data_IF_615153289529
#
_entry.id   IF_615153289529
#
_cell.length_a   1.000
_cell.length_b   1.000
_cell.length_c   1.000
_cell.angle_alpha   90.00
_cell.angle_beta   90.00
_cell.angle_gamma   90.00
#
_symmetry.space_group_name_H-M   'P 1'
#
loop_
_entity.id
_entity.type
_entity.pdbx_description
1 polymer ?
#
# COMPACT_ATOMS: atom_id res chain seq x y z
N UNK A 1 3.59 -3.13 -8.32
CA UNK A 1 4.78 -2.09 -8.51
C UNK A 1 5.65 -3.16 -9.48
N UNK A 2 6.32 -4.06 -9.17
CA UNK A 2 7.00 -5.44 -9.69
C UNK A 2 6.79 -6.15 -11.01
N UNK A 3 5.65 -6.36 -10.75
CA UNK A 3 5.09 -6.74 -12.47
C UNK A 3 4.61 -5.78 -13.72
N UNK A 4 4.48 -4.77 -12.95
CA UNK A 4 4.07 -3.56 -13.80
C UNK A 4 5.93 -3.10 -14.11
N UNK A 5 6.92 -3.43 -13.41
CA UNK A 5 8.57 -2.98 -13.94
C UNK A 5 9.00 -4.31 -14.82
N UNK A 6 8.12 -5.31 -14.19
CA UNK A 6 9.06 -6.94 -14.83
C UNK A 6 10.43 -7.09 -14.11
N UNK A 7 10.03 -6.61 -13.22
CA UNK A 7 11.33 -7.13 -11.80
C UNK A 7 11.12 -8.11 -10.87
N UNK A 8 12.18 -9.19 -10.86
CA UNK A 8 11.98 -10.83 -10.43
C UNK A 8 12.23 -9.54 -9.09
N UNK A 9 11.25 -10.43 -8.14
CA UNK A 9 11.01 -10.95 -6.58
C UNK A 9 10.61 -11.81 -6.01
N UNK A 10 10.68 -11.84 -4.91
CA UNK A 10 10.30 -13.19 -4.55
C UNK A 10 9.02 -12.47 -3.25
N UNK A 11 7.87 -13.05 -3.10
CA UNK A 11 6.91 -12.69 -2.62
C UNK A 11 6.93 -13.69 -1.20
N UNK A 12 6.68 -13.20 0.35
CA UNK A 12 6.77 -14.06 1.09
C UNK A 12 5.21 -13.14 1.65
N UNK A 13 4.35 -14.54 2.06
CA UNK A 13 2.90 -14.26 2.70
C UNK A 13 2.82 -15.22 4.04
N UNK A 14 1.97 -14.77 5.10
CA UNK A 14 1.45 -14.73 5.96
C UNK A 14 0.27 -15.20 6.42
N UNK A 15 -0.24 -16.08 6.20
CA UNK A 15 -1.63 -16.77 6.58
C UNK A 15 -1.84 -16.39 7.74
N UNK A 16 -3.27 -15.91 8.10
CA UNK A 16 -3.87 -16.13 8.98
C UNK A 16 -4.24 -17.18 9.38
N UNK A 17 -4.69 -17.89 10.86
CA UNK A 17 -5.81 -18.74 10.86
C UNK A 17 -7.20 -18.57 10.36
N UNK A 18 -7.90 -19.53 10.61
CA UNK A 18 -9.33 -19.66 10.29
C UNK A 18 -9.86 -19.01 11.35
N UNK A 19 -11.37 -18.33 10.72
CA UNK A 19 -12.30 -18.00 12.03
C UNK A 19 -12.60 -19.10 12.94
N UNK A 20 -12.77 -18.49 13.72
CA UNK A 20 -13.30 -17.26 13.76
C UNK A 20 -12.67 -16.37 14.88
N UNK A 21 -10.99 -16.93 15.49
CA UNK A 21 -10.05 -16.28 15.67
C UNK A 21 -9.21 -15.59 15.16
N UNK A 22 -9.06 -15.98 13.93
CA UNK A 22 -7.74 -15.09 12.75
C UNK A 22 -6.60 -15.16 13.25
N UNK A 23 -5.72 -16.01 13.78
CA UNK A 23 -5.09 -16.23 14.28
C UNK A 23 -3.60 -15.59 13.33
N UNK A 24 -2.90 -14.61 14.02
CA UNK A 24 -2.20 -14.00 13.62
C UNK A 24 -0.18 -14.17 14.02
N UNK A 25 0.09 -15.69 14.40
CA UNK A 25 1.04 -15.95 15.37
C UNK A 25 2.21 -15.60 13.95
N UNK A 26 1.60 -16.74 13.19
CA UNK A 26 2.15 -16.58 11.99
C UNK A 26 3.41 -15.40 11.60
N UNK A 27 2.99 -14.13 11.87
CA UNK A 27 3.36 -12.73 11.43
C UNK A 27 3.71 -12.51 12.92
N UNK A 28 3.08 -12.05 14.08
CA UNK A 28 3.55 -11.70 15.00
C UNK A 28 4.65 -11.96 15.77
N UNK A 29 4.83 -13.70 15.70
CA UNK A 29 6.07 -14.15 16.25
C UNK A 29 7.59 -13.70 15.12
N UNK A 30 7.15 -13.14 14.18
CA UNK A 30 8.32 -13.21 13.82
C UNK A 30 8.70 -11.50 13.09
N UNK A 31 7.75 -10.89 13.46
CA UNK A 31 8.24 -9.64 12.86
C UNK A 31 9.09 -8.63 13.65
N UNK A 32 9.35 -9.19 14.84
CA UNK A 32 10.35 -8.36 15.54
C UNK A 32 11.79 -8.92 15.03
N UNK A 33 11.45 -9.76 14.99
CA UNK A 33 13.21 -11.06 14.53
C UNK A 33 13.74 -10.32 13.17
N UNK A 34 13.19 -9.73 11.74
CA UNK A 34 13.29 -9.05 11.02
C UNK A 34 14.46 -7.84 10.93
N UNK A 35 14.56 -7.18 11.90
CA UNK A 35 15.37 -5.61 12.41
C UNK A 35 14.97 -4.95 10.95
N UNK A 36 13.47 -4.98 11.13
CA UNK A 36 12.77 -3.83 10.65
C UNK A 36 12.56 -2.45 11.86
N UNK A 37 12.81 -1.47 11.46
CA UNK A 37 12.60 -0.50 12.13
C UNK A 37 11.60 0.51 12.47
N UNK A 38 10.50 -0.18 11.73
CA UNK A 38 8.87 -0.46 12.19
C UNK A 38 8.44 -1.75 11.39
N UNK A 39 7.71 -2.52 12.59
CA UNK A 39 7.91 -3.68 11.87
C UNK A 39 6.38 -3.95 11.24
N UNK A 40 6.00 -3.65 10.54
CA UNK A 40 4.51 -3.82 9.63
C UNK A 40 4.58 -4.50 8.51
N UNK A 41 3.25 -4.97 7.77
CA UNK A 41 3.63 -5.51 6.55
C UNK A 41 2.53 -4.20 5.59
N UNK A 42 3.04 -4.21 4.34
CA UNK A 42 4.12 -5.01 3.72
C UNK A 42 5.82 -4.34 4.06
N UNK A 43 6.31 -5.15 3.85
CA UNK A 43 7.70 -4.84 4.17
C UNK A 43 8.46 -4.93 2.69
N UNK A 44 9.69 -4.57 2.40
CA UNK A 44 10.61 -5.00 1.46
C UNK A 44 12.01 -4.91 1.98
N UNK A 45 12.82 -6.18 1.51
CA UNK A 45 14.01 -6.14 2.02
C UNK A 45 14.88 -6.42 0.33
N UNK A 46 15.84 -5.21 0.07
CA UNK A 46 16.87 -5.24 -1.18
C UNK A 46 17.82 -4.85 -0.45
N UNK A 47 18.70 -5.96 -0.54
CA UNK A 47 20.22 -5.95 0.07
C UNK A 47 19.91 -5.60 1.57
N UNK A 48 20.63 -4.40 1.97
CA UNK A 48 21.02 -3.90 2.97
C UNK A 48 19.66 -3.09 3.56
N UNK A 49 19.16 -3.05 2.60
CA UNK A 49 17.42 -2.11 2.33
C UNK A 49 16.75 -2.55 2.71
N UNK A 50 16.31 -2.10 4.06
CA UNK A 50 14.59 -2.61 4.45
C UNK A 50 13.43 -1.31 5.07
N UNK A 51 12.61 -1.58 4.07
CA UNK A 51 11.23 -0.59 4.01
C UNK A 51 10.43 -1.28 4.81
N UNK A 52 9.37 -0.66 5.30
CA UNK A 52 7.53 -0.69 5.57
C UNK A 52 7.17 0.52 4.98
N UNK A 53 6.21 0.47 4.90
CA UNK A 53 4.90 1.66 4.44
C UNK A 53 4.81 1.38 2.99
N UNK A 54 3.74 1.21 2.75
CA UNK A 54 3.32 0.98 1.45
C UNK A 54 3.58 1.79 0.35
N UNK A 55 3.49 3.35 0.84
CA UNK A 55 3.77 4.27 0.09
C UNK A 55 5.06 4.19 -0.25
N UNK A 56 6.01 4.10 1.15
CA UNK A 56 7.87 4.33 0.78
C UNK A 56 8.05 3.18 0.25
N UNK A 57 7.73 2.17 0.22
CA UNK A 57 8.30 1.05 -0.77
C UNK A 57 7.92 1.03 -2.54
N UNK A 58 6.37 1.82 -2.30
CA UNK A 58 6.65 2.01 -4.16
C UNK A 58 7.30 3.39 -4.40
N UNK A 59 7.51 4.19 -3.67
CA UNK A 59 8.59 5.29 -4.33
C UNK A 59 9.92 5.02 -4.00
N UNK A 60 10.07 3.94 -3.24
CA UNK A 60 11.41 3.47 -3.32
C UNK A 60 11.88 2.32 -4.56
N UNK A 61 10.86 1.64 -5.05
CA UNK A 61 10.92 0.83 -6.00
C UNK A 61 11.09 1.94 -7.40
N UNK A 62 10.09 2.58 -7.65
CA UNK A 62 9.87 3.77 -9.03
C UNK A 62 11.16 4.24 -9.05
N UNK A 63 11.94 4.75 -7.86
CA UNK A 63 13.24 5.52 -7.79
C UNK A 63 13.76 4.76 -8.29
N UNK A 64 14.45 3.39 -7.86
CA UNK A 64 15.29 2.44 -8.07
C UNK A 64 15.16 1.90 -9.71
N UNK A 65 13.80 1.95 -10.09
CA UNK A 65 13.70 0.68 -11.21
C UNK A 65 13.56 1.56 -12.38
N UNK A 66 12.17 2.92 -12.08
CA UNK A 66 11.80 4.19 -13.35
C UNK A 66 11.91 5.28 -12.70
N UNK A 67 12.35 5.95 -12.55
CA UNK A 67 12.42 7.44 -11.82
C UNK A 67 11.28 8.41 -12.93
N UNK A 68 10.93 8.16 -13.65
CA UNK A 68 10.32 8.81 -14.18
C UNK A 68 8.48 8.87 -13.88
N UNK A 69 8.67 7.36 -13.06
CA UNK A 69 7.15 7.23 -12.40
C UNK A 69 6.75 8.12 -11.13
N UNK A 70 7.64 8.95 -11.15
CA UNK A 70 7.83 10.01 -9.67
C UNK A 70 7.99 11.62 -10.41
N UNK A 71 7.87 11.61 -11.84
CA UNK A 71 7.59 12.86 -11.93
C UNK A 71 9.10 13.38 -12.79
N UNK A 72 9.18 14.58 -13.61
CA UNK A 72 10.60 15.28 -13.71
C UNK A 72 11.04 16.70 -12.93
N UNK A 73 9.69 16.91 -12.66
CA UNK A 73 9.80 18.16 -11.87
C UNK A 73 9.30 18.02 -10.71
N UNK A 74 9.43 19.09 -9.40
CA UNK A 74 8.55 19.25 -8.08
C UNK A 74 7.41 19.44 -8.22
N UNK A 75 6.63 19.70 -9.54
CA UNK A 75 5.21 20.43 -9.32
C UNK A 75 4.48 18.80 -9.66
N UNK A 76 5.41 17.92 -10.60
CA UNK A 76 4.72 16.55 -11.16
C UNK A 76 5.01 15.62 -9.76
N UNK A 77 5.74 15.34 -9.42
CA UNK A 77 6.35 14.90 -7.98
C UNK A 77 5.32 15.13 -7.34
N UNK A 78 5.43 16.54 -6.71
CA UNK A 78 3.79 17.01 -5.92
C UNK A 78 2.08 15.76 -6.28
N UNK A 79 2.49 16.28 -7.20
CA UNK A 79 0.93 16.27 -8.02
C UNK A 79 0.61 14.57 -7.86
N UNK A 80 1.90 13.93 -8.18
CA UNK A 80 2.07 11.92 -7.88
C UNK A 80 1.86 12.12 -6.24
N UNK A 81 2.48 12.59 -5.85
CA UNK A 81 2.35 12.33 -3.96
C UNK A 81 0.56 12.51 -3.39
N UNK A 82 0.02 13.38 -3.83
CA UNK A 82 -1.44 13.78 -4.08
C UNK A 82 -2.52 13.19 -4.00
N UNK A 83 -1.71 12.34 -5.62
CA UNK A 83 -2.90 11.63 -5.90
C UNK A 83 -2.74 10.01 -4.92
N UNK A 84 -1.63 9.35 -4.79
CA UNK A 84 -1.39 8.68 -3.64
C UNK A 84 -1.95 8.66 -2.76
N UNK A 85 -1.75 9.91 -1.98
CA UNK A 85 -2.65 10.49 -0.87
C UNK A 85 -4.07 9.80 -1.04
N UNK A 86 -4.92 10.63 -1.81
CA UNK A 86 -6.11 10.42 -2.48
C UNK A 86 -6.58 9.35 -2.51
N UNK A 87 -6.04 8.11 -3.38
CA UNK A 87 -6.12 6.70 -3.40
C UNK A 87 -6.12 5.61 -2.16
N UNK A 88 -5.19 6.57 -1.13
CA UNK A 88 -4.63 5.75 -0.17
C UNK A 88 -6.19 6.17 1.05
N UNK A 89 -6.70 7.47 0.83
CA UNK A 89 -8.07 8.24 2.03
C UNK A 89 -9.12 6.71 1.03
N UNK A 90 -9.10 6.71 -0.17
CA UNK A 90 -10.20 6.08 -0.77
C UNK A 90 -10.59 4.61 -0.13
N UNK A 91 -8.97 3.71 -0.15
CA UNK A 91 -8.63 2.70 0.63
C UNK A 91 -9.13 2.65 1.89
N UNK A 92 -8.68 3.52 2.83
CA UNK A 92 -9.13 3.67 4.17
C UNK A 92 -10.36 3.57 4.68
N UNK A 93 -11.06 4.75 3.91
CA UNK A 93 -12.90 4.53 3.72
C UNK A 93 -13.42 3.09 3.36
N UNK A 94 -12.85 2.40 2.52
CA UNK A 94 -13.24 1.42 1.53
C UNK A 94 -13.33 0.65 2.74
N UNK A 95 -12.59 0.01 3.44
CA UNK A 95 -11.50 -0.93 4.23
C UNK A 95 -12.06 -0.93 5.48
N UNK A 96 -11.74 0.45 6.62
CA UNK A 96 -11.97 0.62 7.94
C UNK A 96 -13.83 0.13 8.02
N UNK A 97 -14.41 0.27 7.25
CA UNK A 97 -15.87 -0.47 7.69
C UNK A 97 -16.47 -1.73 7.61
N UNK A 98 -15.19 -2.25 6.69
CA UNK A 98 -15.53 -3.83 6.66
C UNK A 98 -15.01 -4.24 8.17
N UNK A 99 -13.70 -3.75 8.49
CA UNK A 99 -13.88 -4.65 10.27
C UNK A 99 -14.48 -3.36 11.32
N UNK A 100 -15.42 -2.81 11.29
CA UNK A 100 -15.84 -1.89 12.30
C UNK A 100 -17.13 -2.38 12.18
N UNK A 101 -18.31 -2.01 11.56
CA UNK A 101 -19.66 -1.42 10.75
C UNK A 101 -20.22 -2.75 10.36
N UNK A 102 -19.15 -3.04 9.22
CA UNK A 102 -20.08 -4.18 8.12
C UNK A 102 -20.75 -3.45 7.23
N UNK A 103 -21.09 -1.89 7.00
CA UNK A 103 -21.94 -1.22 6.64
C UNK A 103 -21.14 -0.76 5.08
N UNK A 104 -21.45 -1.80 3.87
CA UNK A 104 -21.13 -1.76 2.92
C UNK A 104 -21.39 -0.65 1.57
N UNK A 105 -23.14 -0.44 1.82
CA UNK A 105 -23.19 0.34 1.19
C UNK A 105 -23.16 1.57 1.42
N UNK A 106 -22.79 2.38 2.94
CA UNK A 106 -22.69 3.43 2.96
C UNK A 106 -21.49 3.93 2.86
N UNK A 107 -20.61 3.00 3.09
CA UNK A 107 -19.26 2.77 2.45
C UNK A 107 -18.68 3.20 0.77
N UNK A 108 -19.55 2.36 -0.08
CA UNK A 108 -19.78 2.81 -1.52
C UNK A 108 -19.97 3.92 -1.52
N UNK A 109 -21.48 4.28 -1.01
CA UNK A 109 -21.66 6.08 -1.89
C UNK A 109 -20.74 6.93 -0.77
N UNK A 110 -19.94 7.13 0.20
CA UNK A 110 -19.03 7.80 0.53
C UNK A 110 -17.41 7.89 -0.44
N UNK A 111 -17.30 6.60 -1.33
CA UNK A 111 -16.17 6.30 -2.03
C UNK A 111 -16.38 6.98 -3.45
N UNK A 112 -17.58 7.01 -3.90
CA UNK A 112 -17.94 6.95 -5.49
C UNK A 112 -17.42 8.70 -5.75
N UNK A 113 -17.68 9.76 -5.23
CA UNK A 113 -17.21 11.01 -5.42
C UNK A 113 -15.91 11.20 -5.28
N UNK A 114 -14.72 10.83 -4.67
CA UNK A 114 -13.28 10.41 -4.72
C UNK A 114 -12.78 9.80 -5.61
N UNK A 115 -13.41 8.70 -5.54
CA UNK A 115 -13.00 7.79 -7.10
C UNK A 115 -13.64 8.88 -8.43
N UNK A 116 -14.57 8.85 -9.18
CA UNK A 116 -14.76 10.09 -9.81
C UNK A 116 -14.26 11.24 -9.95
N UNK A 117 -13.78 11.64 -8.99
CA UNK A 117 -12.82 12.89 -9.55
C UNK A 117 -11.15 12.47 -9.42
N UNK A 118 -10.47 11.04 -8.73
CA UNK A 118 -9.65 10.57 -9.01
C UNK A 118 -9.92 10.14 -10.68
N UNK A 119 -10.85 9.58 -11.27
CA UNK A 119 -10.64 9.28 -13.10
C UNK A 119 -11.04 10.37 -13.56
N UNK A 120 -11.55 11.45 -13.04
CA UNK A 120 -11.75 13.31 -14.13
C UNK A 120 -10.29 13.12 -13.91
N UNK A 121 -9.35 13.60 -12.76
CA UNK A 121 -8.14 14.01 -12.72
C UNK A 121 -6.93 13.31 -13.74
N UNK A 122 -7.51 11.61 -13.78
CA UNK A 122 -6.13 10.68 -14.40
C UNK A 122 -6.61 10.88 -15.73
N UNK A 123 -7.72 11.40 -16.56
CA UNK A 123 -8.00 11.50 -18.06
C UNK A 123 -8.46 10.33 -18.58
#
# INVERSE_FOLDING_TARGET
MFYYLNVPFTNTEYECGDAPDFDKSCWLDVKETLGLEYPNLPYLFDGETKITETVAIMQYIAKKYRPSLLGSSAAEFGRIIMLQDKVHTLKMKATIPCYTTGDAEATIDECRPILAKIVEVMG
#
